data_IF_569782198322
#
_entry.id   IF_569782198322
#
_cell.length_a   1.000
_cell.length_b   1.000
_cell.length_c   1.000
_cell.angle_alpha   90.00
_cell.angle_beta   90.00
_cell.angle_gamma   90.00
#
_symmetry.space_group_name_H-M   'P 1'
#
loop_
_entity.id
_entity.type
_entity.pdbx_description
1 polymer ?
#
# COMPACT_ATOMS: atom_id res chain seq x y z
N UNK A 1 -1.26 -5.77 -3.83
CA UNK A 1 -1.39 -7.37 -3.09
C UNK A 1 -1.97 -7.40 -1.89
N UNK A 2 -1.60 -6.95 -0.89
CA UNK A 2 -1.89 -6.68 0.26
C UNK A 2 -3.28 -6.20 0.70
N UNK A 3 -3.43 -4.55 0.47
CA UNK A 3 -4.42 -3.54 0.28
C UNK A 3 -5.25 -4.21 -0.97
N UNK A 4 -5.00 -4.42 -1.77
CA UNK A 4 -6.47 -5.28 -2.76
C UNK A 4 -6.93 -6.28 -2.21
N UNK A 5 -6.23 -6.99 -1.23
CA UNK A 5 -6.87 -8.37 -1.17
C UNK A 5 -7.88 -8.02 0.25
N UNK A 6 -7.42 -7.11 0.82
CA UNK A 6 -8.09 -6.73 2.61
C UNK A 6 -9.48 -5.54 1.81
N UNK A 7 -9.38 -4.78 0.93
CA UNK A 7 -9.87 -3.40 0.37
C UNK A 7 -11.12 -4.24 -0.28
N UNK A 8 -11.27 -5.49 -0.50
CA UNK A 8 -12.29 -6.30 -1.35
C UNK A 8 -13.68 -5.96 -0.84
N UNK A 9 -14.82 -4.83 -1.40
CA UNK A 9 -15.73 -4.97 -1.15
C UNK A 9 -16.10 -3.13 -0.51
N UNK A 10 -15.16 -2.36 -0.36
CA UNK A 10 -15.10 -1.31 0.61
C UNK A 10 -14.97 0.09 -0.88
N UNK A 11 -15.76 1.04 -0.57
CA UNK A 11 -15.16 2.29 -1.71
C UNK A 11 -14.00 2.99 -1.55
N UNK A 12 -13.67 2.76 -2.78
CA UNK A 12 -12.54 3.94 -2.95
C UNK A 12 -11.90 4.77 -1.79
N UNK A 13 -12.86 5.59 -1.75
CA UNK A 13 -12.80 6.77 -1.21
C UNK A 13 -12.46 6.28 0.36
N UNK A 14 -13.04 5.15 0.77
CA UNK A 14 -12.67 4.52 2.38
C UNK A 14 -11.74 4.19 2.69
N UNK A 15 -11.10 3.38 2.09
CA UNK A 15 -9.51 2.72 1.72
C UNK A 15 -8.50 3.56 1.53
N UNK A 16 -8.88 4.77 0.64
CA UNK A 16 -7.45 6.04 0.89
C UNK A 16 -7.51 6.93 2.00
N UNK A 17 -9.21 7.11 2.40
CA UNK A 17 -8.54 7.88 3.73
C UNK A 17 -8.12 6.94 4.90
N UNK A 18 -8.63 5.82 4.57
CA UNK A 18 -8.09 5.01 5.91
C UNK A 18 -6.58 4.75 5.91
N UNK A 19 -6.24 4.39 4.74
CA UNK A 19 -4.60 4.08 4.78
C UNK A 19 -3.66 6.02 4.58
N UNK A 20 -4.14 6.67 4.39
CA UNK A 20 -3.84 7.93 4.39
C UNK A 20 -3.49 8.64 6.14
N UNK A 21 -5.09 8.31 6.86
CA UNK A 21 -5.03 8.78 8.53
C UNK A 21 -4.40 7.92 9.18
N UNK A 22 -4.70 6.48 8.78
CA UNK A 22 -3.54 5.55 10.07
C UNK A 22 -2.29 6.02 9.73
N UNK A 23 -1.94 5.83 8.69
CA UNK A 23 -0.45 5.99 8.47
C UNK A 23 0.51 7.74 8.57
N UNK A 24 -0.44 8.45 8.57
CA UNK A 24 -0.11 9.75 9.12
C UNK A 24 0.06 9.86 10.33
N UNK A 25 -1.00 9.26 11.29
CA UNK A 25 -1.34 9.33 13.04
C UNK A 25 -0.14 8.67 12.90
N UNK A 26 -0.23 7.37 12.80
CA UNK A 26 0.85 6.16 13.04
C UNK A 26 2.63 7.18 13.11
N UNK A 27 2.72 7.42 11.67
CA UNK A 27 4.19 8.25 12.07
C UNK A 27 4.37 9.75 12.92
N UNK A 28 3.42 10.27 12.89
CA UNK A 28 3.07 11.33 13.63
C UNK A 28 3.29 11.04 15.52
N UNK A 29 2.48 10.24 15.57
CA UNK A 29 3.12 9.77 17.38
C UNK A 29 3.90 9.10 17.13
N UNK A 30 4.89 8.45 16.94
CA UNK A 30 5.69 7.59 16.61
C UNK A 30 7.20 8.78 17.00
N UNK A 31 6.86 9.37 15.70
CA UNK A 31 8.25 10.62 15.15
C UNK A 31 8.44 11.36 16.42
N UNK A 32 6.86 12.06 16.40
CA UNK A 32 6.56 12.86 17.83
C UNK A 32 7.44 12.54 19.23
N UNK A 33 7.03 11.41 19.62
CA UNK A 33 7.55 10.88 20.99
C UNK A 33 8.59 10.87 20.89
N UNK A 34 9.59 10.22 20.03
CA UNK A 34 10.94 9.88 19.73
C UNK A 34 11.91 10.66 19.31
N UNK A 35 11.24 11.67 18.54
CA UNK A 35 11.90 12.83 18.59
C UNK A 35 12.34 14.08 19.08
N UNK A 36 10.62 14.32 19.65
CA UNK A 36 10.84 14.71 20.79
C UNK A 36 11.72 14.71 22.09
N UNK A 37 12.12 13.01 22.29
CA UNK A 37 12.38 12.86 23.22
C UNK A 37 14.19 12.82 23.17
N UNK A 38 14.66 12.58 21.74
CA UNK A 38 15.78 13.02 21.46
C UNK A 38 16.39 14.63 21.48
N UNK A 39 15.31 14.97 21.19
CA UNK A 39 16.16 16.99 20.71
C UNK A 39 15.57 17.17 22.40
N UNK A 40 14.70 16.32 24.04
CA UNK A 40 14.92 16.83 25.12
C UNK A 40 16.34 16.11 25.69
N UNK A 41 16.92 15.52 25.08
CA UNK A 41 18.61 14.91 26.10
C UNK A 41 19.82 16.06 25.21
N UNK A 42 19.20 16.34 24.12
CA UNK A 42 20.26 17.10 23.61
C UNK A 42 20.09 18.68 24.06
N UNK A 43 18.92 19.11 24.27
CA UNK A 43 18.65 20.46 25.15
C UNK A 43 19.29 19.71 26.54
N UNK A 44 18.76 19.67 27.21
CA UNK A 44 20.04 19.49 28.09
C UNK A 44 21.31 19.01 28.80
N UNK A 45 21.75 18.53 27.36
CA UNK A 45 23.22 18.70 27.50
C UNK A 45 23.68 17.07 27.93
N UNK A 46 22.37 16.20 27.58
CA UNK A 46 23.11 14.67 28.24
C UNK A 46 23.94 13.87 27.09
N UNK A 47 22.94 14.32 25.89
CA UNK A 47 23.72 13.33 24.73
C UNK A 47 23.94 14.53 23.79
N UNK A 48 24.87 14.74 22.83
CA UNK A 48 25.06 15.54 21.80
C UNK A 48 24.61 14.80 20.17
N UNK A 49 23.98 14.91 20.35
CA UNK A 49 22.83 13.34 19.23
C UNK A 49 23.42 13.77 18.11
N UNK A 50 23.99 15.83 17.64
CA UNK A 50 24.24 15.75 15.82
C UNK A 50 25.93 15.47 15.95
N UNK A 51 26.85 15.48 17.00
CA UNK A 51 27.97 14.92 17.12
C UNK A 51 28.22 13.49 17.04
N UNK A 52 27.21 13.25 17.82
CA UNK A 52 27.27 11.61 17.56
C UNK A 52 26.95 11.16 15.82
N UNK A 53 25.80 11.75 15.32
CA UNK A 53 25.32 11.37 13.72
C UNK A 53 26.57 11.58 13.08
N UNK A 54 27.33 12.58 13.45
CA UNK A 54 28.66 12.89 11.93
C UNK A 54 29.96 11.98 12.26
N UNK A 55 29.90 11.70 13.70
CA UNK A 55 31.48 10.67 14.42
C UNK A 55 31.13 9.07 13.97
N UNK A 56 30.38 8.91 14.38
CA UNK A 56 29.57 7.11 14.65
C UNK A 56 28.27 6.49 14.15
N UNK A 57 27.81 7.14 13.31
CA UNK A 57 26.85 6.94 11.93
C UNK A 57 25.40 7.33 13.18
N UNK A 58 24.41 6.69 12.29
CA UNK A 58 23.12 6.94 12.61
C UNK A 58 22.82 5.68 13.78
N UNK A 59 23.47 4.42 13.44
CA UNK A 59 22.67 3.85 14.42
C UNK A 59 23.07 3.61 15.90
N UNK A 60 24.75 4.28 16.41
CA UNK A 60 25.12 4.76 17.35
C UNK A 60 24.39 5.67 17.72
N UNK A 61 23.87 6.60 17.19
CA UNK A 61 23.09 7.96 17.78
C UNK A 61 22.26 7.37 18.33
N UNK A 62 20.95 6.35 17.78
CA UNK A 62 19.82 5.59 18.57
C UNK A 62 19.97 4.75 19.52
N UNK A 63 21.40 4.20 19.37
CA UNK A 63 21.56 3.40 20.41
C UNK A 63 21.91 4.39 21.72
N UNK A 64 22.42 5.38 21.63
CA UNK A 64 22.99 6.08 22.71
C UNK A 64 21.60 7.00 22.91
N UNK A 65 20.88 7.47 22.62
CA UNK A 65 19.41 8.14 23.15
C UNK A 65 18.80 6.75 24.09
N UNK A 66 18.60 5.73 23.07
CA UNK A 66 17.56 4.53 24.15
C UNK A 66 18.41 4.33 25.16
N UNK A 67 20.11 4.27 25.47
CA UNK A 67 20.71 3.68 26.43
C UNK A 67 20.64 5.15 27.67
N UNK A 68 19.91 6.19 27.18
CA UNK A 68 19.57 7.45 27.99
C UNK A 68 18.46 7.64 29.01
N UNK A 69 17.70 5.89 28.97
CA UNK A 69 15.99 5.80 29.67
C UNK A 69 16.38 5.06 30.92
N UNK A 70 16.02 5.38 31.72
CA UNK A 70 16.18 4.61 33.04
C UNK A 70 16.50 3.36 32.74
N UNK A 71 16.14 2.37 32.15
CA UNK A 71 16.02 1.29 31.79
C UNK A 71 16.44 0.51 30.43
N UNK A 72 17.53 1.60 29.93
CA UNK A 72 17.94 1.72 28.71
C UNK A 72 18.45 0.04 28.00
N UNK A 73 18.94 -0.66 28.57
CA UNK A 73 19.59 -1.69 28.05
C UNK A 73 18.36 -3.30 28.09
N UNK A 74 17.02 -2.73 28.49
CA UNK A 74 15.80 -3.38 28.45
C UNK A 74 15.19 -3.03 27.10
N UNK A 75 14.88 -1.17 26.90
CA UNK A 75 14.57 -0.75 25.59
C UNK A 75 15.48 -1.31 24.55
N UNK A 76 16.82 -1.60 24.39
CA UNK A 76 17.39 -1.33 23.40
C UNK A 76 17.49 -2.67 22.60
N UNK A 77 17.26 -3.89 23.61
CA UNK A 77 16.69 -5.45 23.65
C UNK A 77 15.14 -5.08 22.92
N UNK A 78 14.35 -4.36 23.39
CA UNK A 78 13.16 -4.29 22.80
C UNK A 78 13.00 -4.10 21.80
N UNK A 79 13.74 -3.18 21.68
CA UNK A 79 13.80 -2.29 20.05
C UNK A 79 14.27 -3.24 19.01
N UNK A 80 15.46 -3.96 19.59
CA UNK A 80 16.39 -4.74 18.39
C UNK A 80 15.27 -5.88 18.26
N UNK A 81 14.44 -5.91 18.84
CA UNK A 81 13.45 -7.23 18.77
C UNK A 81 12.67 -7.21 18.04
N UNK A 82 11.64 -5.71 18.28
CA UNK A 82 10.75 -5.26 17.38
C UNK A 82 11.12 -4.79 15.93
N UNK A 83 12.80 -4.45 15.67
CA UNK A 83 13.57 -4.03 14.24
C UNK A 83 13.49 -6.00 13.58
N UNK A 84 13.51 -6.78 14.52
CA UNK A 84 13.75 -8.14 13.76
C UNK A 84 12.46 -8.43 13.27
N UNK A 85 11.33 -8.69 13.95
CA UNK A 85 10.23 -8.90 13.65
C UNK A 85 9.81 -8.32 12.40
N UNK A 86 9.74 -6.57 12.40
CA UNK A 86 9.32 -5.50 11.57
C UNK A 86 10.55 -6.31 10.37
N UNK A 87 11.59 -6.43 10.75
CA UNK A 87 12.12 -6.80 8.87
C UNK A 87 11.88 -8.05 8.46
N UNK A 88 11.90 -8.93 9.46
CA UNK A 88 11.22 -10.09 9.24
C UNK A 88 9.97 -10.32 7.99
N UNK A 89 9.03 -9.49 8.54
CA UNK A 89 7.20 -9.96 7.97
C UNK A 89 7.68 -8.31 6.78
N UNK A 90 8.28 -7.55 6.78
CA UNK A 90 8.41 -6.88 5.34
C UNK A 90 9.12 -7.57 4.47
N UNK A 91 10.24 -8.32 4.75
CA UNK A 91 10.82 -9.13 3.26
C UNK A 91 9.62 -9.92 3.28
N UNK A 92 9.26 -11.12 4.24
CA UNK A 92 8.28 -12.05 3.51
C UNK A 92 7.16 -11.70 2.80
N UNK A 93 6.53 -10.26 2.84
CA UNK A 93 5.87 -9.40 2.22
C UNK A 93 6.13 -9.10 0.59
N UNK A 94 7.37 -8.64 0.45
CA UNK A 94 8.57 -8.18 -0.76
C UNK A 94 8.71 -9.46 -1.28
N UNK A 95 8.92 -10.66 -0.54
CA UNK A 95 9.33 -11.64 -1.61
C UNK A 95 8.00 -12.25 -1.78
N UNK A 96 6.93 -12.85 -1.63
CA UNK A 96 5.43 -12.66 -1.52
C UNK A 96 4.54 -11.93 -2.96
N UNK A 97 5.57 -10.63 -2.76
CA UNK A 97 5.03 -9.52 -3.84
C UNK A 97 5.49 -9.78 -5.68
N UNK A 98 7.02 -10.26 -5.17
CA UNK A 98 8.18 -10.43 -6.28
C UNK A 98 7.48 -12.15 -6.94
N UNK A 99 7.92 -12.78 -6.23
CA UNK A 99 7.22 -14.51 -6.13
C UNK A 99 5.83 -13.84 -7.67
N UNK A 100 4.56 -13.50 -6.63
CA UNK A 100 3.11 -13.26 -7.15
C UNK A 100 3.34 -12.43 -8.56
N UNK A 101 4.16 -11.76 -8.71
CA UNK A 101 4.58 -10.67 -10.10
C UNK A 101 5.45 -11.49 -11.11
N UNK A 102 5.97 -12.51 -10.45
CA UNK A 102 6.89 -13.51 -11.30
C UNK A 102 6.40 -14.80 -11.80
N UNK A 103 5.39 -14.67 -10.91
CA UNK A 103 4.63 -16.34 -11.88
C UNK A 103 3.48 -15.79 -12.91
N UNK A 104 3.59 -16.61 -14.10
CA UNK A 104 2.52 -16.19 -15.15
C UNK A 104 1.33 -16.96 -15.02
N UNK A 105 0.06 -16.12 -15.08
CA UNK A 105 -1.05 -16.98 -15.09
C UNK A 105 -1.37 -17.17 -13.89
N UNK A 106 -1.35 -16.67 -12.46
CA UNK A 106 -1.44 -17.20 -11.58
C UNK A 106 -3.11 -16.58 -10.82
N UNK A 107 -4.32 -17.07 -10.68
CA UNK A 107 -5.64 -17.33 -10.38
C UNK A 107 -5.39 -16.54 -9.40
N UNK A 108 -6.94 -15.71 -9.55
CA UNK A 108 -7.50 -14.75 -8.31
C UNK A 108 -7.26 -15.73 -6.83
N UNK A 109 -6.66 -15.69 -6.06
CA UNK A 109 -6.42 -16.19 -4.65
C UNK A 109 -5.66 -17.28 -4.53
N UNK A 110 -4.78 -17.57 -5.45
CA UNK A 110 -3.94 -18.23 -5.40
C UNK A 110 -2.45 -18.43 -5.10
N UNK A 111 -1.72 -18.54 -3.87
CA UNK A 111 -0.60 -18.35 -3.66
C UNK A 111 0.06 -18.86 -4.27
N UNK A 112 1.84 -18.06 -4.62
CA UNK A 112 2.67 -18.31 -5.35
C UNK A 112 3.51 -19.60 -4.74
N UNK A 113 4.01 -20.16 -5.80
CA UNK A 113 5.01 -21.57 -5.23
C UNK A 113 5.97 -21.03 -3.75
N UNK A 114 5.62 -22.26 -3.09
CA UNK A 114 6.56 -21.40 -1.77
C UNK A 114 8.35 -21.54 -2.25
N UNK A 115 8.78 -22.39 -2.93
CA UNK A 115 10.02 -22.33 -3.09
C UNK A 115 10.32 -20.92 -4.57
N UNK A 116 9.50 -20.72 -5.02
CA UNK A 116 10.10 -19.57 -5.81
C UNK A 116 9.94 -18.29 -4.37
N UNK A 117 9.16 -18.34 -3.82
CA UNK A 117 8.89 -17.26 -2.94
C UNK A 117 9.91 -17.00 -1.57
N UNK A 118 10.98 -18.33 -1.51
CA UNK A 118 11.99 -18.36 -0.66
C UNK A 118 13.23 -17.83 -1.60
N UNK A 119 13.20 -18.19 -3.04
CA UNK A 119 14.60 -17.53 -3.85
C UNK A 119 14.24 -16.16 -3.85
N UNK A 120 13.19 -16.05 -4.12
CA UNK A 120 12.98 -14.22 -4.00
C UNK A 120 13.40 -13.85 -2.48
N UNK A 121 12.90 -14.36 -1.52
CA UNK A 121 13.32 -13.75 -0.24
C UNK A 121 14.95 -13.58 0.24
N UNK A 122 15.73 -15.04 -0.44
CA UNK A 122 17.34 -15.08 -0.38
C UNK A 122 17.44 -14.26 -1.36
N UNK A 123 16.98 -13.94 -2.55
CA UNK A 123 18.04 -12.44 -3.57
C UNK A 123 17.76 -11.27 -2.86
N UNK A 124 16.80 -11.01 -1.92
CA UNK A 124 16.63 -9.48 -1.78
C UNK A 124 17.35 -9.46 -0.83
N UNK A 125 17.37 -10.34 0.18
CA UNK A 125 18.51 -10.66 1.54
C UNK A 125 19.73 -10.35 0.60
N UNK A 126 20.44 -10.96 -0.37
CA UNK A 126 21.56 -11.01 -0.41
C UNK A 126 22.18 -9.80 -1.14
N UNK A 127 21.23 -8.84 -1.50
CA UNK A 127 21.36 -7.44 -2.00
C UNK A 127 22.26 -6.46 -1.10
N UNK A 128 21.34 -6.30 0.33
CA UNK A 128 21.85 -5.13 0.85
C UNK A 128 22.69 -6.15 1.87
N UNK A 129 22.80 -7.39 1.77
CA UNK A 129 23.93 -7.93 2.55
C UNK A 129 25.16 -7.70 1.84
N UNK A 130 24.83 -7.95 0.74
CA UNK A 130 26.72 -7.67 0.29
C UNK A 130 27.12 -5.91 0.11
N UNK A 131 26.29 -5.11 -0.07
CA UNK A 131 26.82 -3.78 0.76
C UNK A 131 26.56 -3.44 1.84
N UNK A 132 26.24 -4.18 2.51
CA UNK A 132 26.81 -4.19 4.23
C UNK A 132 28.12 -4.45 4.22
N UNK A 133 28.69 -5.82 3.37
CA UNK A 133 29.76 -6.21 4.00
C UNK A 133 31.17 -5.24 2.71
N UNK A 134 30.59 -4.79 2.28
CA UNK A 134 31.51 -3.59 1.21
C UNK A 134 31.67 -2.44 1.75
N UNK A 135 30.86 -2.47 2.97
CA UNK A 135 31.48 -0.72 3.90
C UNK A 135 31.43 0.16 2.86
N UNK A 136 30.15 -0.02 2.30
CA UNK A 136 30.08 1.49 1.27
C UNK A 136 29.40 2.64 2.96
N UNK A 137 29.78 3.95 2.15
CA UNK A 137 29.20 4.84 3.31
C UNK A 137 27.43 5.18 2.75
N UNK A 138 27.08 5.52 3.67
CA UNK A 138 25.96 5.65 4.27
C UNK A 138 25.33 6.52 3.36
N UNK A 139 25.82 7.49 2.44
CA UNK A 139 25.74 8.40 1.57
C UNK A 139 25.76 8.07 0.34
N UNK A 140 26.72 6.93 -0.37
CA UNK A 140 26.68 6.03 -1.39
C UNK A 140 25.65 5.25 -1.45
N UNK A 141 24.85 4.70 -0.42
CA UNK A 141 23.73 4.31 -0.38
C UNK A 141 22.34 4.69 -0.68
N UNK A 142 22.43 6.14 0.09
CA UNK A 142 21.22 7.03 -0.37
C UNK A 142 21.14 7.40 -1.88
N UNK A 143 22.35 7.40 -2.77
CA UNK A 143 22.60 7.93 -3.93
C UNK A 143 22.17 7.03 -4.45
N UNK A 144 22.64 5.92 -4.17
CA UNK A 144 22.41 4.72 -5.28
C UNK A 144 20.61 4.57 -4.73
N UNK A 145 20.20 4.09 -3.91
CA UNK A 145 18.52 4.61 -4.41
C UNK A 145 17.71 5.42 -4.67
N UNK A 146 18.38 6.37 -4.62
CA UNK A 146 17.64 7.94 -5.57
C UNK A 146 17.86 7.46 -6.68
N UNK A 147 18.82 7.11 -7.46
CA UNK A 147 19.33 7.07 -8.76
C UNK A 147 18.26 5.93 -9.31
N UNK A 148 18.28 4.56 -8.41
CA UNK A 148 17.20 3.68 -8.78
C UNK A 148 15.83 4.42 -9.06
N UNK A 149 15.23 4.96 -7.65
CA UNK A 149 13.99 5.23 -7.61
C UNK A 149 13.21 6.11 -8.67
N UNK A 150 14.46 6.78 -9.25
CA UNK A 150 14.05 8.00 -10.78
C UNK A 150 13.30 7.19 -11.76
N UNK A 151 13.61 6.16 -11.98
CA UNK A 151 13.05 5.17 -13.50
C UNK A 151 12.00 4.52 -12.70
N UNK A 152 11.78 4.58 -11.31
CA UNK A 152 10.29 3.97 -11.24
C UNK A 152 9.35 4.41 -11.21
N UNK A 153 9.63 6.16 -10.74
CA UNK A 153 8.89 7.14 -10.84
C UNK A 153 7.90 7.32 -11.86
N UNK A 154 8.91 7.02 -13.09
CA UNK A 154 7.75 6.94 -14.29
C UNK A 154 6.91 6.34 -14.55
N UNK A 155 7.31 5.12 -14.32
CA UNK A 155 6.44 4.31 -14.57
C UNK A 155 5.07 4.05 -13.40
N UNK A 156 5.04 4.55 -12.14
CA UNK A 156 3.80 5.15 -11.02
C UNK A 156 3.42 5.64 -11.78
N UNK A 157 4.05 7.10 -12.51
CA UNK A 157 3.33 8.34 -13.33
C UNK A 157 2.23 8.04 -14.10
N UNK A 158 3.09 6.72 -15.06
CA UNK A 158 2.14 6.24 -16.02
C UNK A 158 1.00 5.30 -15.36
N UNK A 159 0.84 4.61 -14.88
CA UNK A 159 0.27 3.97 -14.02
C UNK A 159 -1.46 4.61 -12.98
N UNK A 160 -0.48 5.56 -12.51
CA UNK A 160 -1.46 6.36 -12.45
C UNK A 160 -2.42 7.62 -13.18
N UNK A 161 -1.81 7.41 -14.44
CA UNK A 161 -2.39 7.97 -15.63
C UNK A 161 -3.42 7.29 -16.17
N UNK A 162 -2.88 6.03 -16.14
CA UNK A 162 -3.96 4.67 -16.30
C UNK A 162 -5.35 4.64 -15.55
N UNK A 163 -4.92 4.97 -14.77
CA UNK A 163 -6.00 4.26 -13.43
C UNK A 163 -6.95 5.42 -13.68
N UNK A 164 -6.48 6.81 -13.50
CA UNK A 164 -7.11 7.84 -13.81
C UNK A 164 -8.24 7.84 -15.33
N UNK A 165 -7.60 7.47 -16.34
CA UNK A 165 -8.57 6.95 -17.53
C UNK A 165 -9.34 6.30 -17.63
N UNK A 166 -9.19 4.67 -16.38
CA UNK A 166 -9.68 4.02 -16.56
C UNK A 166 -10.86 4.34 -15.70
N UNK A 167 -10.86 4.98 -14.41
CA UNK A 167 -11.78 5.96 -13.70
C UNK A 167 -12.88 6.83 -14.35
N UNK A 168 -12.43 7.26 -15.21
CA UNK A 168 -13.42 8.35 -16.10
C UNK A 168 -14.32 7.02 -16.89
N UNK A 169 -13.00 6.45 -17.19
CA UNK A 169 -14.38 5.90 -18.49
C UNK A 169 -15.24 4.75 -17.38
N UNK A 170 -14.72 3.97 -17.00
CA UNK A 170 -16.06 3.70 -15.68
C UNK A 170 -17.16 4.66 -15.22
N UNK A 171 -16.95 5.78 -14.67
CA UNK A 171 -17.90 7.04 -14.26
C UNK A 171 -18.95 6.89 -15.50
N UNK A 172 -17.98 7.39 -16.33
CA UNK A 172 -18.92 7.53 -17.79
C UNK A 172 -19.77 6.79 -18.65
N UNK A 173 -19.46 5.55 -18.33
CA UNK A 173 -20.58 4.35 -18.77
C UNK A 173 -21.66 4.02 -17.76
N UNK A 174 -21.43 4.30 -16.20
CA UNK A 174 -22.20 3.95 -15.21
C UNK A 174 -23.76 5.73 -15.46
N UNK A 175 -22.94 6.67 -16.53
CA UNK A 175 -23.50 7.76 -16.66
C UNK A 175 -24.85 7.76 -17.74
N UNK A 176 -24.06 6.92 -18.77
CA UNK A 176 -24.96 6.86 -20.14
C UNK A 176 -25.70 5.69 -19.85
N UNK A 177 -25.99 4.59 -18.96
CA UNK A 177 -26.98 3.62 -18.59
C UNK A 177 -27.93 4.03 -17.93
N UNK A 178 -27.95 4.93 -17.03
CA UNK A 178 -28.77 6.00 -16.24
C UNK A 178 -29.77 7.03 -17.52
N UNK A 179 -29.04 7.45 -18.48
CA UNK A 179 -29.92 8.30 -19.46
C UNK A 179 -30.47 6.98 -20.49
N UNK A 180 -30.33 5.81 -20.84
CA UNK A 180 -31.10 5.18 -21.74
C UNK A 180 -32.16 4.22 -21.12
N UNK A 181 -32.23 4.70 -19.65
CA UNK A 181 -33.38 4.02 -18.90
C UNK A 181 -34.57 5.45 -18.53
N UNK A 182 -34.49 6.42 -18.76
CA UNK A 182 -35.41 7.77 -18.70
C UNK A 182 -35.38 7.92 -20.63
N UNK A 183 -35.17 7.34 -21.36
CA UNK A 183 -35.96 7.62 -22.69
C UNK A 183 -37.45 7.13 -22.42
N UNK A 184 -38.71 7.79 -21.91
CA UNK A 184 -40.03 7.31 -22.07
C UNK A 184 -39.78 6.42 -23.44
N UNK A 185 -40.90 4.94 -23.18
CA UNK A 185 -40.90 4.51 -24.84
C UNK A 185 -41.83 5.75 -25.69
N UNK A 186 -40.97 5.47 -26.88
CA UNK A 186 -41.79 6.70 -27.87
C UNK A 186 -43.56 6.10 -27.78
N UNK A 187 -44.70 7.44 -27.68
CA UNK A 187 -45.75 7.18 -27.92
C UNK A 187 -46.30 6.03 -28.50
N UNK A 188 -45.79 5.66 -29.99
CA UNK A 188 -45.79 5.08 -30.93
C UNK A 188 -45.83 3.65 -30.69
N UNK A 189 -44.73 2.88 -29.63
CA UNK A 189 -44.71 1.57 -29.20
C UNK A 189 -45.71 1.08 -28.41
N UNK A 190 -46.47 2.45 -27.51
CA UNK A 190 -47.53 2.19 -26.89
C UNK A 190 -48.88 1.80 -27.55
N UNK A 191 -48.38 2.06 -28.79
CA UNK A 191 -50.04 2.63 -30.00
C UNK A 191 -49.51 1.19 -30.71
N UNK A 192 -48.61 0.65 -30.62
CA UNK A 192 -48.47 -0.67 -32.28
C UNK A 192 -49.07 -1.66 -30.90
N UNK A 193 -48.44 -1.61 -29.87
CA UNK A 193 -49.02 -2.92 -28.41
C UNK A 193 -50.51 -2.82 -28.31
N UNK A 194 -51.22 -1.80 -29.20
CA UNK A 194 -52.44 -1.57 -28.20
C UNK A 194 -53.53 -2.42 -29.66
N UNK A 195 -52.74 -2.11 -30.51
CA UNK A 195 -53.33 -2.80 -31.74
C UNK A 195 -53.38 -4.12 -32.19
N UNK A 196 -52.76 -4.42 -31.42
CA UNK A 196 -52.33 -6.54 -31.20
C UNK A 196 -53.21 -7.18 -30.53
N UNK A 197 -54.18 -6.74 -29.89
CA UNK A 197 -55.00 -7.63 -28.87
C UNK A 197 -55.99 -7.78 -29.66
N UNK A 198 -56.17 -8.98 -30.22
CA UNK A 198 -57.67 -9.51 -30.76
C UNK A 198 -58.95 -8.96 -29.74
N UNK A 199 -60.00 -8.06 -29.95
CA UNK A 199 -61.14 -8.12 -29.47
C UNK A 199 -61.59 -9.52 -29.48
N UNK A 200 -62.42 -9.71 -28.72
CA UNK A 200 -63.10 -11.15 -28.03
C UNK A 200 -62.85 -11.86 -27.29
N UNK A 201 -62.71 -12.24 -25.88
CA UNK A 201 -63.33 -13.40 -25.42
C UNK A 201 -64.23 -12.83 -24.25
N UNK A 202 -65.06 -13.57 -24.56
CA UNK A 202 -66.35 -13.45 -23.77
C UNK A 202 -66.40 -13.94 -22.44
N UNK A 203 -66.85 -13.92 -21.45
CA UNK A 203 -67.06 -14.19 -20.24
C UNK A 203 -67.72 -15.67 -20.47
N UNK A 204 -67.87 -16.33 -19.60
CA UNK A 204 -68.85 -17.47 -20.26
C UNK A 204 -68.99 -18.08 -17.98
N UNK A 205 -69.66 -17.85 -17.71
CA UNK A 205 -69.57 -18.17 -16.41
C UNK A 205 -70.50 -19.84 -15.75
N UNK A 206 -70.81 -19.46 -14.74
CA UNK A 206 -72.10 -20.81 -13.66
C UNK A 206 -70.66 -22.32 -13.31
N UNK A 207 -70.64 -22.39 -12.45
CA UNK A 207 -72.18 -22.34 -10.71
C UNK A 207 -70.98 -22.77 -9.60
#
# INVERSE_FOLDING_TARGET
>A
MFLTRVSRGRKIKEVIWGLILGSTVGCWFFFGVMESYAIHQFINGVINVPQVLETLGGETAVQQVLMSLPAGKLFLAAYLGVMIIFLASHMDAVAYTMAATSTRNLQEGDDPDRGLRLFWCVVITLIPLSILFTGASLETMKTTVVLTALPFLVILLVKVGGFIRWLETGLRRHSGSSSEHYLPQTPVEALEKRQLLPAGTVFKGDN
#
